data_IF_870318272078
#
_entry.id   IF_870318272078
#
_cell.length_a   1.000
_cell.length_b   1.000
_cell.length_c   1.000
_cell.angle_alpha   90.00
_cell.angle_beta   90.00
_cell.angle_gamma   90.00
#
_symmetry.space_group_name_H-M   'P 1'
#
loop_
_entity.id
_entity.type
_entity.pdbx_description
1 polymer ?
#
# COMPACT_ATOMS: atom_id res chain seq x y z
N UNK A 1 16.41 16.69 -6.48
CA UNK A 1 15.19 15.71 -7.09
C UNK A 1 16.00 14.54 -7.91
N UNK A 2 15.23 13.10 -7.47
CA UNK A 2 16.13 12.40 -8.45
C UNK A 2 14.59 11.52 -9.32
N UNK A 3 15.04 11.55 -10.62
CA UNK A 3 14.05 10.46 -11.21
C UNK A 3 14.26 9.10 -10.90
N UNK A 4 13.25 7.97 -10.36
CA UNK A 4 13.24 6.84 -10.39
C UNK A 4 12.18 6.33 -10.29
N UNK A 5 12.67 5.05 -11.35
CA UNK A 5 11.76 4.25 -12.00
C UNK A 5 10.79 3.20 -11.23
N UNK A 6 9.98 3.05 -11.19
CA UNK A 6 8.37 2.33 -10.62
C UNK A 6 8.32 0.91 -11.66
N UNK A 7 7.90 -0.13 -11.07
CA UNK A 7 7.19 -1.05 -11.99
C UNK A 7 6.54 -1.60 -11.33
N UNK A 8 5.16 -2.09 -11.86
CA UNK A 8 4.62 -3.23 -11.30
C UNK A 8 5.38 -4.51 -11.22
N UNK A 9 5.10 -5.54 -9.94
CA UNK A 9 5.66 -6.55 -9.82
C UNK A 9 4.59 -7.43 -10.61
N UNK A 10 3.36 -7.46 -11.01
CA UNK A 10 2.76 -8.40 -11.81
C UNK A 10 1.74 -7.81 -13.12
N UNK A 11 1.82 -6.44 -12.81
CA UNK A 11 1.27 -6.22 -14.21
C UNK A 11 2.30 -5.43 -14.89
N UNK A 12 1.76 -5.11 -16.30
CA UNK A 12 2.54 -4.05 -17.46
C UNK A 12 3.05 -3.02 -17.25
N UNK A 13 2.61 -2.50 -16.19
CA UNK A 13 2.69 -0.71 -15.69
C UNK A 13 4.29 -0.31 -15.33
N UNK A 14 4.52 0.77 -15.59
CA UNK A 14 5.75 1.13 -15.23
C UNK A 14 5.71 2.85 -15.36
N UNK A 15 6.57 3.43 -14.45
CA UNK A 15 6.41 4.97 -14.67
C UNK A 15 7.69 5.80 -14.17
N UNK A 16 8.49 6.98 -14.46
CA UNK A 16 9.50 7.09 -13.89
C UNK A 16 8.75 8.41 -12.91
N UNK A 17 8.99 8.64 -11.34
CA UNK A 17 8.58 9.05 -10.63
C UNK A 17 10.13 10.30 -10.36
N UNK A 18 9.32 11.53 -9.99
CA UNK A 18 10.38 12.57 -9.67
C UNK A 18 10.48 12.47 -7.90
N UNK A 19 11.34 11.97 -7.48
CA UNK A 19 11.23 12.57 -6.04
C UNK A 19 12.19 13.26 -5.30
N UNK A 20 11.81 13.65 -4.33
CA UNK A 20 12.80 14.34 -3.15
C UNK A 20 13.52 12.66 -2.09
N UNK A 21 15.05 12.94 -2.00
CA UNK A 21 15.35 12.00 -1.21
C UNK A 21 15.74 12.52 0.13
N UNK A 22 15.24 11.68 0.95
CA UNK A 22 15.11 12.12 2.20
C UNK A 22 15.98 11.00 3.09
N UNK A 23 16.80 11.25 4.28
CA UNK A 23 17.74 10.29 4.53
C UNK A 23 16.85 9.13 5.46
N UNK A 24 15.35 9.64 5.87
CA UNK A 24 14.48 8.94 6.57
C UNK A 24 12.99 9.17 5.92
N UNK A 25 11.96 7.96 5.70
CA UNK A 25 10.66 8.25 5.17
C UNK A 25 10.35 8.63 6.06
N UNK A 26 9.87 6.96 6.56
CA UNK A 26 8.91 6.67 8.00
C UNK A 26 9.72 5.36 8.72
N UNK A 27 9.15 5.27 9.87
CA UNK A 27 9.52 4.17 10.55
C UNK A 27 8.56 2.83 9.92
N UNK A 28 9.01 1.72 10.42
CA UNK A 28 8.85 0.60 9.90
C UNK A 28 7.12 0.39 9.90
N UNK A 29 6.52 0.02 8.85
CA UNK A 29 5.12 0.14 8.27
C UNK A 29 4.77 -1.39 7.85
N UNK A 30 4.08 -2.17 8.53
CA UNK A 30 3.61 -2.20 9.68
C UNK A 30 4.40 -2.37 11.13
N UNK A 31 4.01 -1.55 11.99
CA UNK A 31 4.62 -1.31 13.17
C UNK A 31 5.26 -2.70 13.87
N UNK A 32 4.28 -3.58 13.89
CA UNK A 32 4.19 -5.05 13.94
C UNK A 32 3.67 -5.79 13.06
N UNK A 33 4.06 -7.44 12.72
CA UNK A 33 3.70 -8.23 12.32
C UNK A 33 2.25 -8.35 12.23
N UNK A 34 1.36 -8.74 11.09
CA UNK A 34 0.28 -8.60 10.80
C UNK A 34 -0.29 -10.07 10.78
N UNK A 35 -1.18 -10.41 12.02
CA UNK A 35 -1.47 -11.78 11.70
C UNK A 35 -2.73 -12.07 10.50
N UNK A 36 -2.39 -13.11 9.64
CA UNK A 36 -3.36 -13.34 8.14
C UNK A 36 -4.57 -14.18 8.56
N UNK A 37 -4.64 -14.69 9.72
CA UNK A 37 -5.40 -15.56 9.84
C UNK A 37 -6.92 -15.37 9.33
N UNK A 38 -7.18 -14.17 9.51
CA UNK A 38 -8.81 -13.62 9.67
C UNK A 38 -8.68 -12.82 8.06
N UNK A 39 -7.53 -12.37 7.62
CA UNK A 39 -7.57 -11.81 5.81
C UNK A 39 -7.50 -12.50 4.68
N UNK A 40 -8.94 -12.72 4.83
CA UNK A 40 -9.16 -14.27 3.70
C UNK A 40 -8.89 -13.42 2.19
N UNK A 41 -7.94 -12.93 1.87
CA UNK A 41 -7.13 -12.59 0.31
C UNK A 41 -7.61 -13.80 -1.01
N UNK A 42 -8.54 -13.39 -1.81
CA UNK A 42 -8.79 -14.12 -3.03
C UNK A 42 -7.20 -14.79 -3.57
N UNK A 43 -6.80 -15.94 -4.11
CA UNK A 43 -5.78 -16.04 -4.21
C UNK A 43 -5.42 -15.66 -5.71
N UNK A 44 -6.43 -15.03 -6.43
CA UNK A 44 -6.46 -15.05 -7.59
C UNK A 44 -5.31 -13.46 -7.89
N UNK A 45 -5.56 -12.35 -6.88
CA UNK A 45 -5.09 -11.55 -6.83
C UNK A 45 -4.21 -10.85 -6.48
N UNK A 46 -3.14 -10.11 -7.25
CA UNK A 46 -1.89 -9.98 -7.23
C UNK A 46 -2.21 -8.42 -6.20
N UNK A 47 -1.16 -9.02 -4.97
CA UNK A 47 -0.79 -7.42 -4.56
C UNK A 47 0.19 -6.93 -4.71
N UNK A 48 -0.03 -5.16 -4.75
CA UNK A 48 1.34 -4.54 -5.02
C UNK A 48 2.12 -5.09 -4.35
N UNK A 49 2.28 -4.93 -2.73
CA UNK A 49 2.80 -5.32 -1.93
C UNK A 49 2.67 -6.62 -1.14
N UNK A 50 3.27 -7.81 -1.49
CA UNK A 50 3.09 -9.35 -1.30
C UNK A 50 3.13 -9.41 0.41
N UNK A 51 3.96 -8.34 1.09
CA UNK A 51 4.86 -8.25 2.26
C UNK A 51 3.85 -7.18 3.09
N UNK A 52 3.16 -6.72 2.89
CA UNK A 52 2.41 -5.78 3.32
C UNK A 52 2.09 -6.14 4.78
N UNK A 53 2.21 -7.09 5.47
CA UNK A 53 2.14 -7.66 7.23
C UNK A 53 3.08 -7.78 7.86
N UNK A 54 4.17 -7.91 6.84
CA UNK A 54 5.67 -8.05 7.36
C UNK A 54 6.22 -6.24 8.47
N UNK A 55 6.84 -5.85 9.08
CA UNK A 55 7.22 -4.79 9.45
C UNK A 55 8.58 -4.68 8.36
N UNK A 56 8.83 -3.48 7.67
CA UNK A 56 9.42 -2.89 6.72
C UNK A 56 10.12 -1.32 6.83
N UNK A 57 10.75 -1.12 6.60
CA UNK A 57 10.92 0.10 5.54
C UNK A 57 10.06 0.82 5.10
N UNK A 58 9.73 1.84 4.58
CA UNK A 58 9.32 2.56 3.08
C UNK A 58 9.90 3.03 2.64
N UNK A 59 10.03 2.76 1.61
CA UNK A 59 11.63 3.24 0.10
C UNK A 59 10.83 4.55 -0.34
N UNK A 60 9.30 4.35 -0.31
CA UNK A 60 8.71 5.21 -1.48
C UNK A 60 7.42 5.67 -1.34
N UNK A 61 7.33 7.13 -0.92
CA UNK A 61 5.46 7.93 -0.88
C UNK A 61 5.33 8.46 -2.12
N UNK A 62 4.55 8.13 -2.83
CA UNK A 62 3.69 8.48 -3.84
C UNK A 62 2.51 9.45 -3.69
N UNK A 63 3.11 10.83 -4.28
CA UNK A 63 2.34 11.80 -3.78
C UNK A 63 1.08 12.01 -4.81
N UNK A 64 0.02 12.85 -4.41
CA UNK A 64 -0.97 13.37 -5.15
C UNK A 64 -1.01 13.36 -7.06
N UNK A 65 -0.16 13.77 -7.13
CA UNK A 65 0.05 13.96 -8.72
C UNK A 65 0.15 12.61 -9.35
N UNK A 66 0.65 11.66 -8.83
CA UNK A 66 0.68 10.71 -9.85
C UNK A 66 -0.37 9.40 -9.03
N UNK A 67 -0.35 9.47 -7.81
CA UNK A 67 -1.78 8.71 -7.18
C UNK A 67 -3.22 8.38 -8.02
N UNK A 68 -3.96 9.54 -8.35
CA UNK A 68 -4.62 9.11 -9.15
C UNK A 68 -4.85 8.35 -10.39
N UNK A 69 -3.52 8.59 -10.91
CA UNK A 69 -3.00 7.69 -12.19
C UNK A 69 -2.95 6.25 -11.80
N UNK A 70 -2.97 6.08 -11.02
CA UNK A 70 -2.01 4.60 -9.91
C UNK A 70 -3.30 3.83 -9.86
N UNK A 71 -4.71 4.45 -9.11
CA UNK A 71 -5.64 3.85 -8.78
C UNK A 71 -6.64 3.59 -9.90
N UNK A 72 -7.27 2.10 -9.64
CA UNK A 72 -8.19 1.52 -9.98
C UNK A 72 -9.07 2.10 -9.89
N UNK A 73 -10.83 1.38 -10.24
CA UNK A 73 -12.11 1.68 -9.77
C UNK A 73 -12.41 0.40 -9.10
N UNK A 74 -12.00 -1.01 -9.34
CA UNK A 74 -12.43 -1.74 -8.44
C UNK A 74 -12.07 -2.01 -7.30
N UNK A 75 -12.86 -1.87 -6.05
CA UNK A 75 -12.79 -2.51 -4.56
C UNK A 75 -13.55 -3.93 -4.30
N UNK A 76 -12.50 -4.29 -3.77
CA UNK A 76 -13.22 -5.70 -3.04
C UNK A 76 -13.18 -5.89 -1.25
N UNK A 77 -14.19 -5.67 -0.77
CA UNK A 77 -14.14 -5.38 0.86
C UNK A 77 -14.27 -7.00 1.46
N UNK A 78 -13.29 -6.95 2.35
CA UNK A 78 -12.86 -8.34 2.73
C UNK A 78 -14.29 -8.78 4.18
N UNK A 79 -14.74 -8.16 4.19
CA UNK A 79 -15.96 -7.94 5.64
C UNK A 79 -15.95 -6.68 6.81
N UNK A 80 -16.85 -6.73 7.49
CA UNK A 80 -16.85 -5.53 8.62
C UNK A 80 -15.67 -6.07 9.57
N UNK A 81 -14.99 -4.84 10.07
CA UNK A 81 -13.58 -4.47 10.29
C UNK A 81 -12.97 -5.18 9.78
N UNK A 82 -12.78 -5.74 8.71
CA UNK A 82 -11.65 -6.06 7.70
C UNK A 82 -11.29 -4.93 6.60
N UNK A 83 -9.73 -5.43 5.77
CA UNK A 83 -9.56 -4.39 5.01
C UNK A 83 -10.29 -3.98 3.92
N UNK A 84 -10.29 -2.72 3.00
CA UNK A 84 -10.50 -3.51 1.78
C UNK A 84 -9.56 -3.19 0.39
N UNK A 85 -9.65 -4.38 -0.61
CA UNK A 85 -8.89 -4.43 -1.31
C UNK A 85 -8.68 -3.39 -2.61
N UNK A 86 -8.37 -2.79 -2.63
CA UNK A 86 -8.29 -1.10 -4.05
C UNK A 86 -6.95 -1.98 -5.00
N UNK A 87 -8.15 -1.94 -6.30
CA UNK A 87 -7.62 -2.17 -7.64
C UNK A 87 -6.10 -1.18 -7.76
N UNK A 88 -5.04 -1.22 -8.50
CA UNK A 88 -4.08 -0.01 -8.74
C UNK A 88 -3.31 -0.85 -10.20
N UNK A 89 -2.94 0.36 -11.08
CA UNK A 89 -1.82 -0.33 -11.68
C UNK A 89 -0.43 -1.10 -11.30
N UNK A 90 -0.03 -0.98 -9.96
CA UNK A 90 0.73 -2.06 -9.40
C UNK A 90 0.61 -2.86 -8.74
N UNK A 91 -1.33 -3.01 -9.06
CA UNK A 91 -1.16 -4.39 -8.57
C UNK A 91 -2.68 -4.02 -7.07
N UNK A 92 -2.90 -4.68 -6.58
CA UNK A 92 -4.19 -4.64 -5.27
C UNK A 92 -3.53 -4.31 -3.87
N UNK A 93 -4.01 -2.90 -3.41
CA UNK A 93 -3.71 -2.40 -2.30
C UNK A 93 -4.39 -2.71 -1.02
N UNK A 94 -3.95 -2.99 0.04
CA UNK A 94 -4.64 -3.32 1.25
C UNK A 94 -4.98 -2.56 1.74
N UNK A 95 -6.05 -1.92 1.70
CA UNK A 95 -6.31 -0.67 2.36
C UNK A 95 -7.53 -0.53 3.97
N UNK A 96 -7.65 0.61 4.45
CA UNK A 96 -8.83 0.43 5.57
C UNK A 96 -8.18 -0.21 7.31
N UNK A 97 -9.30 -0.27 8.16
CA UNK A 97 -8.69 -1.16 9.70
C UNK A 97 -8.24 -2.33 9.30
N UNK A 98 -7.37 -2.94 10.06
CA UNK A 98 -7.55 -4.29 10.82
C UNK A 98 -8.25 -4.20 12.39
N UNK A 99 -9.31 -4.47 12.71
CA UNK A 99 -9.69 -4.32 13.66
C UNK A 99 -9.60 -6.02 14.59
N UNK A 100 -8.65 -6.08 13.97
CA UNK A 100 -7.94 -7.50 14.85
C UNK A 100 -7.39 -7.04 16.38
N UNK A 101 -8.57 -7.16 17.43
CA UNK A 101 -8.24 -6.52 18.81
C UNK A 101 -6.85 -6.08 19.19
N UNK A 102 -7.81 -4.16 19.18
CA UNK A 102 -7.02 -3.15 20.37
C UNK A 102 -5.59 -3.21 20.38
N UNK A 103 -4.98 -3.47 19.20
CA UNK A 103 -3.14 -2.93 19.45
C UNK A 103 -2.68 -2.95 18.16
N UNK A 104 -3.16 -2.58 16.97
CA UNK A 104 -2.77 -2.48 15.37
C UNK A 104 -2.94 -0.90 15.04
N UNK A 105 -2.36 0.06 15.40
CA UNK A 105 -2.31 1.54 15.14
C UNK A 105 -1.81 2.14 13.80
N UNK A 106 -2.64 0.92 12.59
CA UNK A 106 -1.85 1.40 11.41
C UNK A 106 -2.27 3.21 11.13
N UNK A 107 -0.90 3.73 11.08
CA UNK A 107 -0.91 4.78 10.58
C UNK A 107 -0.40 5.15 9.01
N UNK A 108 -1.88 5.49 8.81
CA UNK A 108 -2.02 6.08 7.28
C UNK A 108 -1.58 7.34 6.81
N UNK A 109 -0.34 7.22 6.51
CA UNK A 109 0.07 8.58 5.42
C UNK A 109 0.08 8.95 4.48
N UNK A 110 -1.53 9.29 4.02
CA UNK A 110 -1.54 10.13 2.91
C UNK A 110 -1.03 11.60 3.20
N UNK A 111 -0.55 12.09 2.72
CA UNK A 111 -0.05 13.52 2.80
C UNK A 111 -0.75 14.02 1.34
N UNK A 112 -2.04 14.60 2.07
CA UNK A 112 -2.59 15.71 1.00
C UNK A 112 -2.69 17.03 1.79
N UNK A 113 -2.13 17.95 1.15
CA UNK A 113 -1.93 19.49 1.47
C UNK A 113 0.09 20.05 0.97
N UNK A 114 -0.85 20.55 -0.32
CA UNK A 114 -1.81 21.38 -0.63
C UNK A 114 -1.60 21.87 -2.59
#
# INVERSE_FOLDING_TARGET
>A
MCCVPIKSLNETFNTNLFCFVLPHITDEVPSQEIPLNDIKIPSNLCLADPRFHTPSSVDLIIGADVFWDLLGVRKISLGNGKPVLIESRLGWLVSGPLLIMAKYRIRFLTLSRF
#
